data_IF_960007201042
#
_entry.id   IF_960007201042
#
_cell.length_a   1.000
_cell.length_b   1.000
_cell.length_c   1.000
_cell.angle_alpha   90.00
_cell.angle_beta   90.00
_cell.angle_gamma   90.00
#
_symmetry.space_group_name_H-M   'P 1'
#
loop_
_entity.id
_entity.type
_entity.pdbx_description
1 polymer ?
#
# COMPACT_ATOMS: atom_id res chain seq x y z
N UNK A 1 -58.15 10.60 -7.54
CA UNK A 1 -56.99 11.56 -7.68
C UNK A 1 -55.96 11.08 -6.38
N UNK A 2 -55.28 10.31 -6.25
CA UNK A 2 -54.11 9.58 -6.88
C UNK A 2 -53.03 10.81 -7.66
N UNK A 3 -51.73 10.56 -6.78
CA UNK A 3 -50.17 11.32 -7.18
C UNK A 3 -50.50 12.59 -6.41
N UNK A 4 -49.50 12.71 -5.27
CA UNK A 4 -49.02 13.73 -4.65
C UNK A 4 -48.39 13.25 -3.43
N UNK A 5 -47.79 12.11 -3.62
CA UNK A 5 -46.78 11.63 -2.80
C UNK A 5 -45.35 11.16 -3.66
N UNK A 6 -44.05 11.17 -2.85
CA UNK A 6 -42.71 10.29 -3.53
C UNK A 6 -41.91 11.24 -4.15
N UNK A 7 -41.43 12.57 -4.08
CA UNK A 7 -40.39 13.10 -5.12
C UNK A 7 -39.72 14.29 -3.91
N UNK A 8 -39.08 13.38 -3.11
CA UNK A 8 -38.14 13.56 -2.08
C UNK A 8 -37.21 12.71 -1.36
N UNK A 9 -37.03 11.88 -1.67
CA UNK A 9 -36.36 10.59 -1.66
C UNK A 9 -35.38 10.20 -2.77
N UNK A 10 -34.49 11.17 -3.21
CA UNK A 10 -33.34 10.75 -4.23
C UNK A 10 -32.04 11.76 -3.99
N UNK A 11 -31.64 12.10 -2.68
CA UNK A 11 -30.24 12.57 -2.59
C UNK A 11 -29.15 12.56 -1.59
N UNK A 12 -29.36 10.87 -1.52
CA UNK A 12 -28.79 10.00 -0.62
C UNK A 12 -28.15 8.79 -0.74
N UNK A 13 -26.95 8.89 -2.43
CA UNK A 13 -26.55 7.57 -2.85
C UNK A 13 -25.12 8.35 -3.25
N UNK A 14 -24.45 9.56 -3.17
CA UNK A 14 -23.19 9.14 -3.75
C UNK A 14 -21.89 9.71 -2.48
N UNK A 15 -22.11 9.23 -1.27
CA UNK A 15 -20.70 9.04 -0.76
C UNK A 15 -20.48 7.53 -1.18
N UNK A 16 -19.92 7.38 -2.78
CA UNK A 16 -18.92 6.37 -2.37
C UNK A 16 -17.47 6.40 -1.64
N UNK A 17 -18.05 5.23 -1.16
CA UNK A 17 -16.90 4.88 0.06
C UNK A 17 -15.93 4.52 -1.28
N UNK A 18 -14.70 5.54 -1.61
CA UNK A 18 -13.46 5.53 -2.03
C UNK A 18 -12.52 4.71 -1.56
N UNK A 19 -12.73 3.12 -1.96
CA UNK A 19 -12.03 1.89 -1.49
C UNK A 19 -10.33 2.37 -1.25
N UNK A 20 -10.00 2.51 -0.47
CA UNK A 20 -8.32 3.27 -0.24
C UNK A 20 -7.62 2.51 -1.66
N UNK A 21 -7.27 3.02 -2.13
CA UNK A 21 -6.72 2.64 -3.76
C UNK A 21 -5.22 2.49 -3.54
N UNK A 22 -4.72 1.54 -3.92
CA UNK A 22 -2.98 1.34 -4.36
C UNK A 22 -2.26 2.69 -4.34
N UNK A 23 -3.05 3.43 -5.01
CA UNK A 23 -2.06 4.87 -5.73
C UNK A 23 -1.11 5.10 -4.59
N UNK A 24 -2.17 5.00 -3.21
CA UNK A 24 -1.32 5.85 -2.09
C UNK A 24 -0.08 4.77 -1.92
N UNK A 25 0.21 3.69 -2.21
CA UNK A 25 1.89 3.43 -3.00
C UNK A 25 2.58 3.81 -4.11
N UNK A 26 2.26 4.62 -4.87
CA UNK A 26 3.18 4.58 -6.21
C UNK A 26 3.88 6.00 -5.76
N UNK A 27 5.01 5.74 -5.98
CA UNK A 27 6.22 6.50 -5.27
C UNK A 27 7.78 5.93 -5.58
N UNK A 28 9.04 6.21 -5.16
CA UNK A 28 9.95 6.11 -4.63
C UNK A 28 10.21 5.71 -3.20
N UNK A 29 10.11 5.12 -2.57
CA UNK A 29 10.59 4.45 -0.81
C UNK A 29 11.94 4.02 -0.64
N UNK A 30 12.34 4.44 0.83
CA UNK A 30 13.39 4.42 1.29
C UNK A 30 13.67 3.38 2.35
N UNK A 31 14.21 2.55 2.35
CA UNK A 31 14.84 1.33 3.42
C UNK A 31 15.07 2.44 4.56
N UNK A 32 15.27 1.52 6.04
CA UNK A 32 16.43 2.33 6.88
C UNK A 32 17.46 1.27 7.07
N UNK A 33 18.89 1.57 7.18
CA UNK A 33 19.43 0.84 7.56
C UNK A 33 20.54 1.85 8.78
N UNK A 34 20.53 1.25 9.98
CA UNK A 34 21.37 1.86 10.90
C UNK A 34 20.59 3.84 11.24
N UNK A 35 19.63 3.41 10.39
CA UNK A 35 19.06 5.16 10.83
C UNK A 35 19.29 5.80 9.65
N UNK A 36 19.71 5.45 8.16
CA UNK A 36 20.22 6.06 7.17
C UNK A 36 19.31 5.59 5.81
N UNK A 37 19.15 6.59 5.29
CA UNK A 37 17.79 6.42 4.27
C UNK A 37 18.67 5.94 3.77
N UNK A 38 18.29 4.47 2.45
CA UNK A 38 19.04 4.44 0.99
C UNK A 38 17.61 3.99 0.47
N UNK A 39 17.75 4.06 -0.55
CA UNK A 39 16.75 3.83 -1.91
C UNK A 39 16.65 2.35 -2.33
N UNK A 40 15.26 1.61 -2.06
CA UNK A 40 15.35 0.41 -1.56
C UNK A 40 14.09 0.10 -2.80
N UNK A 41 12.86 0.61 -3.37
CA UNK A 41 11.93 -0.01 -4.07
C UNK A 41 11.30 1.42 -4.55
N UNK A 42 10.59 1.22 -5.74
CA UNK A 42 9.40 2.54 -6.52
C UNK A 42 8.65 1.42 -7.00
N UNK A 43 7.76 2.06 -7.20
CA UNK A 43 6.34 1.92 -7.25
C UNK A 43 5.69 2.41 -8.43
N UNK A 44 5.70 2.06 -10.12
CA UNK A 44 5.30 3.04 -10.61
C UNK A 44 3.54 2.72 -11.00
N UNK A 45 2.75 3.27 -11.27
CA UNK A 45 1.15 3.20 -12.02
C UNK A 45 1.62 3.31 -13.83
N UNK A 46 1.35 2.22 -14.81
CA UNK A 46 1.70 3.00 -16.38
C UNK A 46 0.42 1.80 -16.62
N UNK A 47 -0.24 2.61 -17.59
CA UNK A 47 -1.25 1.86 -18.61
C UNK A 47 -2.43 1.43 -17.80
N UNK A 48 -2.72 1.52 -16.24
CA UNK A 48 -3.36 1.12 -15.51
C UNK A 48 -2.99 -0.20 -14.77
N UNK A 49 -1.96 -0.44 -15.03
CA UNK A 49 -1.23 -1.58 -13.79
C UNK A 49 -0.46 -0.87 -13.36
N UNK A 50 0.16 -2.08 -11.80
CA UNK A 50 1.30 -1.32 -10.94
C UNK A 50 2.64 -2.34 -11.24
N UNK A 51 4.04 -1.22 -11.46
CA UNK A 51 5.01 -2.16 -11.86
C UNK A 51 6.01 -1.51 -10.81
N UNK A 52 6.63 -2.97 -10.53
CA UNK A 52 8.01 -2.66 -8.97
C UNK A 52 9.27 -2.71 -9.95
N UNK A 53 10.11 -1.68 -9.28
CA UNK A 53 11.11 -1.19 -9.45
C UNK A 53 11.98 -1.58 -8.03
N UNK A 54 12.89 -2.03 -8.06
CA UNK A 54 14.35 -2.39 -6.71
C UNK A 54 15.60 -1.06 -7.40
N UNK A 55 15.81 -0.82 -6.64
CA UNK A 55 17.73 0.36 -6.77
C UNK A 55 19.01 -0.81 -6.29
N UNK A 56 19.21 -0.90 -7.92
CA UNK A 56 20.74 -2.07 -8.08
C UNK A 56 21.45 -1.11 -8.16
N UNK A 57 22.65 -0.73 -7.77
CA UNK A 57 24.03 0.32 -7.97
C UNK A 57 23.40 1.63 -8.11
N UNK A 58 22.72 2.63 -7.24
CA UNK A 58 22.02 4.06 -7.45
C UNK A 58 20.78 3.74 -8.86
N UNK A 59 20.68 2.90 -9.67
CA UNK A 59 19.88 2.44 -10.99
C UNK A 59 18.86 1.97 -10.38
N UNK A 60 17.27 2.62 -10.36
CA UNK A 60 15.80 1.62 -10.89
C UNK A 60 15.89 0.70 -11.45
N UNK A 61 15.90 -0.85 -11.09
CA UNK A 61 15.81 -1.63 -12.33
C UNK A 61 14.30 -2.30 -12.12
N UNK A 62 14.14 -2.49 -13.12
CA UNK A 62 12.33 -3.18 -13.26
C UNK A 62 12.91 -4.48 -12.62
N UNK A 63 11.87 -5.02 -11.50
CA UNK A 63 11.67 -6.17 -10.80
C UNK A 63 10.47 -6.91 -11.38
N UNK A 64 9.37 -6.31 -11.32
CA UNK A 64 7.79 -7.15 -12.26
C UNK A 64 7.28 -6.26 -12.69
N UNK A 65 6.51 -6.40 -13.62
CA UNK A 65 5.39 -6.33 -14.21
C UNK A 65 3.89 -6.54 -13.72
N UNK A 66 4.47 -7.65 -12.97
CA UNK A 66 3.32 -8.30 -12.57
C UNK A 66 3.04 -7.93 -11.02
N UNK A 67 2.38 -7.19 -10.85
CA UNK A 67 1.95 -6.76 -9.30
C UNK A 67 0.58 -6.64 -9.23
N UNK A 68 0.36 -7.49 -8.24
CA UNK A 68 -0.76 -7.89 -7.92
C UNK A 68 -1.46 -6.85 -6.76
N UNK A 69 -2.72 -6.92 -6.14
CA UNK A 69 -3.45 -5.78 -4.96
C UNK A 69 -2.90 -7.21 -3.83
N UNK A 70 -2.26 -6.83 -2.73
CA UNK A 70 -2.26 -7.46 -1.35
C UNK A 70 -3.62 -7.12 -0.55
N UNK A 71 -4.26 -8.42 0.04
CA UNK A 71 -5.27 -8.29 0.47
C UNK A 71 -4.89 -8.35 2.57
N UNK A 72 -6.02 -7.90 2.73
CA UNK A 72 -5.87 -8.02 4.61
C UNK A 72 -5.82 -9.81 5.15
N UNK A 73 -6.13 -10.63 4.08
CA UNK A 73 -5.71 -11.96 4.51
C UNK A 73 -4.36 -12.08 4.44
N UNK A 74 -3.95 -11.46 3.21
CA UNK A 74 -2.05 -11.89 2.95
C UNK A 74 -1.33 -10.87 3.62
N UNK A 75 -1.76 -9.70 4.45
CA UNK A 75 -1.16 -9.25 5.95
C UNK A 75 -1.27 -10.62 7.04
N UNK A 76 -2.42 -10.20 6.97
CA UNK A 76 -2.90 -11.71 8.47
C UNK A 76 -1.89 -12.83 8.76
N UNK A 77 -1.82 -13.57 7.21
CA UNK A 77 -0.93 -14.52 6.90
C UNK A 77 0.98 -14.02 7.67
N UNK A 78 0.99 -12.98 7.03
CA UNK A 78 2.34 -12.44 7.71
C UNK A 78 2.74 -11.80 8.79
N UNK A 79 1.61 -11.51 10.15
CA UNK A 79 1.58 -11.52 11.12
C UNK A 79 0.98 -12.33 12.12
N UNK A 80 0.46 -13.17 11.42
CA UNK A 80 0.19 -14.73 12.16
C UNK A 80 -1.24 -14.25 13.27
N UNK A 81 -2.02 -12.67 12.99
CA UNK A 81 -3.15 -12.90 13.72
C UNK A 81 -3.82 -11.97 12.80
N UNK A 82 -5.36 -12.12 13.58
CA UNK A 82 -6.00 -11.27 12.73
C UNK A 82 -6.06 -9.78 12.69
N UNK A 83 -6.35 -9.33 11.29
CA UNK A 83 -6.15 -7.65 11.39
C UNK A 83 -7.55 -7.26 11.20
N UNK A 84 -7.73 -6.25 11.67
CA UNK A 84 -9.12 -5.54 11.93
C UNK A 84 -8.95 -4.22 11.18
N UNK A 85 -8.54 -3.62 11.10
CA UNK A 85 -8.31 -2.77 9.88
C UNK A 85 -8.10 -2.40 8.41
N UNK A 86 -8.55 -1.57 7.60
CA UNK A 86 -8.53 -1.36 6.43
C UNK A 86 -6.80 -1.22 6.05
N UNK A 87 -6.47 -2.25 4.80
CA UNK A 87 -4.94 -2.13 4.58
C UNK A 87 -5.34 -2.12 3.11
N UNK A 88 -3.84 -1.45 2.44
CA UNK A 88 -3.94 -1.31 1.16
C UNK A 88 -2.51 -1.72 0.85
N UNK A 89 -2.63 -2.64 0.03
CA UNK A 89 -1.21 -3.06 -0.20
C UNK A 89 -1.02 -3.56 -1.60
N UNK A 90 0.36 -3.93 -2.33
CA UNK A 90 0.87 -4.51 -3.75
C UNK A 90 1.72 -5.49 -3.26
N UNK A 91 1.49 -6.83 -4.03
CA UNK A 91 2.73 -8.05 -3.81
C UNK A 91 3.10 -7.95 -4.98
N UNK A 92 4.50 -8.35 -5.28
CA UNK A 92 5.07 -9.63 -5.99
C UNK A 92 5.68 -10.70 -5.35
N UNK A 93 6.20 -11.47 -6.33
CA UNK A 93 6.65 -13.02 -6.09
C UNK A 93 7.90 -12.65 -4.65
N UNK A 94 8.62 -11.49 -4.68
CA UNK A 94 9.55 -11.11 -4.04
C UNK A 94 9.22 -10.12 -3.03
N UNK A 95 7.80 -9.50 -2.88
CA UNK A 95 8.49 -8.44 -2.25
C UNK A 95 6.36 -7.92 -2.15
N UNK A 96 5.90 -7.80 -0.46
CA UNK A 96 4.81 -7.37 -0.62
C UNK A 96 4.71 -6.09 0.12
N UNK A 97 4.04 -4.97 -0.24
CA UNK A 97 3.99 -3.81 0.20
C UNK A 97 2.84 -2.99 1.21
N UNK A 98 2.81 -2.75 2.24
CA UNK A 98 1.48 -1.97 2.92
C UNK A 98 1.47 -0.84 3.14
N UNK A 99 0.35 0.05 3.18
CA UNK A 99 0.04 0.79 3.71
C UNK A 99 -0.87 0.72 5.07
N UNK A 100 -0.58 0.61 6.24
CA UNK A 100 -0.79 0.01 7.45
C UNK A 100 -1.30 1.45 8.49
N UNK A 101 -1.17 2.71 7.73
CA UNK A 101 -0.97 3.91 8.69
C UNK A 101 -0.63 4.08 9.54
N UNK A 102 -0.15 5.38 10.03
CA UNK A 102 1.04 5.53 11.30
C UNK A 102 0.39 5.70 12.50
N UNK A 103 1.41 5.09 12.91
CA UNK A 103 1.26 5.29 14.52
C UNK A 103 0.38 3.71 15.35
N UNK A 104 -0.30 3.11 14.42
CA UNK A 104 -1.15 1.67 15.04
C UNK A 104 -0.23 0.47 15.18
N UNK A 105 -0.29 0.30 16.49
CA UNK A 105 0.51 -1.19 16.79
C UNK A 105 -0.55 -2.10 16.69
N UNK A 106 -0.20 -3.05 15.33
CA UNK A 106 -0.90 -4.07 15.17
C UNK A 106 0.53 -5.27 15.06
N UNK A 107 0.49 -6.29 15.33
CA UNK A 107 1.70 -6.96 15.00
C UNK A 107 3.32 -7.35 15.21
N UNK A 108 3.71 -6.26 16.23
CA UNK A 108 5.25 -6.67 16.48
C UNK A 108 6.06 -5.86 15.13
N UNK A 109 5.02 -4.94 14.31
CA UNK A 109 5.67 -4.23 13.35
C UNK A 109 5.47 -2.64 13.50
N UNK A 110 5.97 -2.29 14.57
CA UNK A 110 5.80 -1.02 15.03
C UNK A 110 6.15 0.05 13.53
N UNK A 111 5.76 0.57 13.34
CA UNK A 111 6.07 1.45 11.55
C UNK A 111 5.67 3.11 12.22
N UNK A 112 6.75 3.63 12.52
CA UNK A 112 6.29 5.44 12.45
C UNK A 112 6.06 6.32 11.15
N UNK A 113 6.63 5.58 10.15
CA UNK A 113 5.94 6.17 8.58
C UNK A 113 4.91 5.72 8.01
N UNK A 114 4.04 4.47 8.77
CA UNK A 114 2.83 3.97 8.33
C UNK A 114 3.06 3.16 6.85
N UNK A 115 4.02 3.01 6.44
CA UNK A 115 4.37 2.02 5.28
C UNK A 115 5.53 0.71 5.32
N UNK A 116 5.41 -0.62 5.10
CA UNK A 116 6.48 -1.29 5.17
C UNK A 116 6.69 -2.25 3.61
N UNK A 117 7.58 -3.28 3.66
CA UNK A 117 7.61 -3.89 3.09
C UNK A 117 8.28 -5.38 3.69
N UNK A 118 7.59 -6.37 3.20
CA UNK A 118 8.07 -7.67 3.84
C UNK A 118 8.71 -8.52 2.40
N UNK A 119 9.65 -8.59 2.94
CA UNK A 119 10.40 -9.35 1.93
C UNK A 119 10.89 -10.74 2.57
N UNK A 120 12.04 -11.61 1.64
CA UNK A 120 12.66 -13.00 2.40
C UNK A 120 13.21 -12.75 3.14
N UNK A 121 14.28 -11.71 3.27
CA UNK A 121 14.99 -10.93 3.96
C UNK A 121 14.53 -10.63 5.48
N UNK A 122 13.63 -10.19 5.21
CA UNK A 122 12.08 -9.37 6.36
C UNK A 122 11.79 -8.31 6.13
N UNK A 123 10.84 -7.82 7.20
CA UNK A 123 10.48 -6.22 6.81
C UNK A 123 11.17 -5.49 6.75
N UNK A 124 11.00 -4.33 6.18
CA UNK A 124 11.82 -2.99 5.98
C UNK A 124 11.03 -1.80 6.26
N UNK A 125 10.94 -1.18 7.28
CA UNK A 125 10.00 0.47 7.35
C UNK A 125 10.35 1.49 6.23
N UNK A 126 9.23 1.21 5.71
CA UNK A 126 9.59 2.26 4.00
C UNK A 126 9.35 3.94 4.62
N UNK A 127 9.95 4.91 3.87
CA UNK A 127 10.07 5.92 4.10
C UNK A 127 9.86 6.80 2.33
N UNK A 128 9.02 7.55 2.56
CA UNK A 128 8.45 7.83 1.16
C UNK A 128 10.42 9.39 0.71
N UNK A 129 10.91 8.61 -0.08
CA UNK A 129 11.46 9.47 -0.79
C UNK A 129 10.94 10.66 -1.49
N UNK A 130 11.55 12.19 -1.57
CA UNK A 130 11.14 12.91 -1.72
C UNK A 130 11.11 13.27 -3.48
N UNK A 131 10.18 13.73 -3.63
CA UNK A 131 10.02 13.92 -5.28
C UNK A 131 11.65 14.42 -5.84
N UNK A 132 12.24 14.31 -6.88
CA UNK A 132 13.60 14.89 -6.96
C UNK A 132 13.12 16.19 -7.92
#
# INVERSE_FOLDING_TARGET
MKRLLCVLALAAQLAACSQPTPDSLVGAWAGQDDGRPYPFLKIEKRHGHYVLYTNVDGRWRRESDYVEIASRADLERLVHHPVTCDVTGLKTSVVIVFDVRPGRPDAGFSTRSGYFASTWFGAVELVRLAPA
#
